data_IF_265839917938
#
_entry.id   IF_265839917938
#
_cell.length_a   1.000
_cell.length_b   1.000
_cell.length_c   1.000
_cell.angle_alpha   90.00
_cell.angle_beta   90.00
_cell.angle_gamma   90.00
#
_symmetry.space_group_name_H-M   'P 1'
#
loop_
_entity.id
_entity.type
_entity.pdbx_description
1 polymer ?
#
# COMPACT_ATOMS: atom_id res chain seq x y z
N UNK A 1 48.01 -21.77 -14.61
CA UNK A 1 47.59 -23.04 -13.98
C UNK A 1 47.88 -22.18 -12.57
N UNK A 2 46.91 -22.06 -11.14
CA UNK A 2 45.12 -22.41 -11.54
C UNK A 2 44.78 -21.31 -10.61
N UNK A 3 43.74 -20.96 -10.95
CA UNK A 3 42.94 -20.16 -10.44
C UNK A 3 42.80 -20.62 -9.20
N UNK A 4 42.86 -19.61 -8.27
CA UNK A 4 42.22 -19.03 -7.48
C UNK A 4 40.65 -18.57 -6.88
N UNK A 5 39.86 -19.41 -7.38
CA UNK A 5 38.14 -19.40 -7.06
C UNK A 5 38.06 -18.42 -6.04
N UNK A 6 37.14 -17.76 -6.93
CA UNK A 6 36.57 -16.18 -5.41
C UNK A 6 35.67 -17.16 -4.79
N UNK A 7 36.00 -17.26 -3.81
CA UNK A 7 35.01 -17.14 -2.38
C UNK A 7 33.74 -16.22 -2.64
N UNK A 8 32.84 -16.68 -3.29
CA UNK A 8 31.98 -16.23 -3.10
C UNK A 8 31.29 -16.25 -1.65
N UNK A 9 31.24 -15.21 -0.84
CA UNK A 9 30.68 -14.85 0.42
C UNK A 9 29.55 -15.11 0.62
N UNK A 10 28.83 -16.56 1.19
CA UNK A 10 28.14 -17.01 0.82
C UNK A 10 26.84 -16.37 1.37
N UNK A 11 26.05 -16.06 0.60
CA UNK A 11 24.30 -15.54 0.54
C UNK A 11 23.98 -17.25 1.81
N UNK A 12 24.57 -16.97 3.06
CA UNK A 12 23.90 -17.51 3.99
C UNK A 12 22.28 -16.72 4.38
N UNK A 13 21.09 -17.74 3.71
CA UNK A 13 20.26 -16.61 3.81
C UNK A 13 19.33 -16.54 4.85
N UNK A 14 19.47 -15.03 5.34
CA UNK A 14 18.44 -14.32 6.41
C UNK A 14 17.12 -14.42 5.40
N UNK A 15 16.28 -15.45 5.05
CA UNK A 15 14.94 -15.29 4.88
C UNK A 15 13.68 -14.43 5.46
N UNK A 16 14.08 -13.61 6.24
CA UNK A 16 13.65 -13.10 7.28
C UNK A 16 13.12 -11.49 6.87
N UNK A 17 11.73 -11.60 6.41
CA UNK A 17 11.13 -10.36 5.62
C UNK A 17 11.15 -9.23 6.99
N UNK A 18 11.85 -8.26 7.08
CA UNK A 18 11.76 -7.18 7.94
C UNK A 18 10.32 -6.43 8.29
N UNK A 19 9.75 -6.74 9.34
CA UNK A 19 8.52 -6.60 10.38
C UNK A 19 8.66 -4.72 10.15
N UNK A 20 9.46 -4.31 10.11
CA UNK A 20 9.46 -2.57 10.34
C UNK A 20 9.84 -1.99 8.70
N UNK A 21 10.32 -2.72 8.00
CA UNK A 21 10.11 -2.32 6.41
C UNK A 21 8.42 -2.59 5.71
N UNK A 22 8.16 -3.61 6.02
CA UNK A 22 6.81 -3.87 6.57
C UNK A 22 6.10 -2.59 6.73
N UNK A 23 5.73 -1.88 7.55
CA UNK A 23 5.46 -1.16 8.64
C UNK A 23 5.42 -0.02 8.06
N UNK A 24 6.73 0.78 7.64
CA UNK A 24 6.67 1.87 6.78
C UNK A 24 6.36 1.93 5.54
N UNK A 25 5.96 0.78 4.86
CA UNK A 25 5.47 0.76 3.64
C UNK A 25 3.83 0.82 3.68
N UNK A 26 3.64 0.07 4.79
CA UNK A 26 2.05 0.44 5.15
C UNK A 26 1.40 1.69 5.27
N UNK A 27 2.57 2.67 6.04
CA UNK A 27 2.20 3.63 6.66
C UNK A 27 2.79 4.63 5.15
N UNK A 28 3.22 4.05 3.96
CA UNK A 28 3.43 5.27 2.87
C UNK A 28 1.90 5.42 2.03
N UNK A 29 1.01 3.79 2.52
CA UNK A 29 0.11 3.26 1.47
C UNK A 29 -1.13 4.15 2.00
N UNK A 30 -1.37 4.34 3.50
CA UNK A 30 -1.91 5.18 4.18
C UNK A 30 -1.68 6.32 3.83
N UNK A 31 -0.92 7.61 3.81
CA UNK A 31 -0.61 8.56 3.53
C UNK A 31 -1.21 8.81 1.55
N UNK A 32 -0.87 8.00 0.54
CA UNK A 32 -0.82 7.93 -0.04
C UNK A 32 -2.66 7.65 -0.89
N UNK A 33 -3.25 6.93 0.20
CA UNK A 33 -4.42 7.09 0.30
C UNK A 33 -4.83 8.20 0.37
N UNK A 34 -4.72 8.68 2.15
CA UNK A 34 -5.45 9.71 2.10
C UNK A 34 -5.50 11.04 1.19
N UNK A 35 -3.92 11.28 0.48
CA UNK A 35 -4.07 12.23 -0.51
C UNK A 35 -4.89 12.04 -1.70
N UNK A 36 -4.83 11.22 -2.06
CA UNK A 36 -5.86 10.47 -3.49
C UNK A 36 -7.12 10.89 -2.73
N UNK A 37 -7.60 10.76 -1.62
CA UNK A 37 -9.07 11.13 -0.97
C UNK A 37 -9.22 12.55 -1.17
N UNK A 38 -8.26 13.30 -0.32
CA UNK A 38 -8.10 14.75 -0.70
C UNK A 38 -8.49 15.39 -2.38
N UNK A 39 -7.48 14.98 -3.08
CA UNK A 39 -7.16 15.20 -4.41
C UNK A 39 -8.55 15.29 -5.05
N UNK A 40 -9.04 13.44 -5.53
CA UNK A 40 -10.98 13.46 -5.43
C UNK A 40 -11.78 14.47 -5.20
N UNK A 41 -11.63 14.41 -3.31
CA UNK A 41 -12.88 15.76 -3.30
C UNK A 41 -12.55 17.16 -3.98
N UNK A 42 -11.45 17.45 -4.38
CA UNK A 42 -11.21 18.57 -4.97
C UNK A 42 -12.14 18.86 -6.20
N UNK A 43 -11.55 17.83 -6.90
CA UNK A 43 -11.49 17.20 -8.72
C UNK A 43 -12.99 17.21 -8.38
N UNK A 44 -13.86 16.81 -8.02
CA UNK A 44 -15.10 16.52 -7.45
C UNK A 44 -15.79 18.17 -7.49
N UNK A 45 -15.11 18.96 -6.57
CA UNK A 45 -15.66 20.02 -6.20
C UNK A 45 -15.73 20.98 -7.49
N UNK A 46 -14.55 20.79 -7.96
CA UNK A 46 -14.30 21.92 -9.45
C UNK A 46 -14.90 21.08 -10.41
N UNK A 47 -14.94 20.16 -10.76
CA UNK A 47 -15.88 19.86 -11.66
C UNK A 47 -17.54 20.06 -11.36
N UNK A 48 -17.84 19.64 -10.64
CA UNK A 48 -19.32 20.54 -9.83
C UNK A 48 -19.49 22.04 -10.12
N UNK A 49 -18.38 22.71 -9.92
CA UNK A 49 -18.47 24.23 -10.61
C UNK A 49 -18.54 24.49 -12.15
N UNK A 50 -18.14 23.63 -12.71
CA UNK A 50 -18.00 23.38 -14.22
C UNK A 50 -19.58 22.97 -14.98
N UNK A 51 -20.19 22.12 -13.89
CA UNK A 51 -21.38 21.57 -14.55
C UNK A 51 -22.48 22.71 -14.65
N UNK A 52 -22.27 23.51 -13.36
CA UNK A 52 -23.08 24.79 -13.04
C UNK A 52 -22.79 25.81 -14.15
N UNK A 53 -21.51 26.16 -14.13
CA UNK A 53 -21.36 27.24 -15.52
C UNK A 53 -21.91 26.72 -17.39
N UNK A 54 -21.53 25.39 -17.61
CA UNK A 54 -22.49 24.85 -18.81
C UNK A 54 -24.13 24.94 -18.09
N UNK A 55 -24.61 24.55 -17.35
CA UNK A 55 -25.92 24.86 -16.99
C UNK A 55 -26.45 25.98 -17.61
N UNK A 56 -25.81 26.86 -17.14
CA UNK A 56 -26.08 28.61 -17.41
C UNK A 56 -26.12 28.87 -18.91
N UNK A 57 -25.50 28.17 -19.49
CA UNK A 57 -25.04 28.67 -21.01
C UNK A 57 -26.19 27.88 -21.44
N UNK A 58 -27.49 27.05 -20.98
CA UNK A 58 -28.77 26.72 -21.63
C UNK A 58 -29.06 25.89 -22.48
N UNK A 59 -27.79 25.76 -23.52
CA UNK A 59 -28.05 25.17 -24.95
C UNK A 59 -27.31 23.74 -24.97
N UNK A 60 -26.90 23.32 -24.30
CA UNK A 60 -26.11 22.40 -24.08
C UNK A 60 -26.29 20.86 -23.17
N UNK A 61 -27.54 20.73 -22.84
CA UNK A 61 -28.25 19.44 -22.30
C UNK A 61 -27.34 18.28 -22.66
N UNK A 62 -27.41 17.86 -23.43
CA UNK A 62 -26.65 16.72 -24.00
C UNK A 62 -25.62 16.75 -23.73
N UNK A 63 -24.76 17.36 -23.50
CA UNK A 63 -23.22 17.63 -23.43
C UNK A 63 -23.10 17.41 -22.06
N UNK A 64 -23.72 18.34 -20.68
CA UNK A 64 -24.21 18.33 -20.29
C UNK A 64 -24.15 17.05 -19.27
N UNK A 65 -24.98 16.07 -19.35
CA UNK A 65 -25.21 14.73 -19.15
C UNK A 65 -24.26 13.69 -19.15
N UNK A 66 -23.42 13.97 -20.77
CA UNK A 66 -22.30 13.09 -21.02
C UNK A 66 -21.23 13.59 -20.18
N UNK A 67 -21.09 14.30 -19.53
CA UNK A 67 -20.04 15.26 -19.18
C UNK A 67 -20.19 14.40 -17.53
N UNK A 68 -21.54 14.68 -17.04
CA UNK A 68 -21.63 14.47 -15.88
C UNK A 68 -21.56 12.50 -15.63
N UNK A 69 -22.04 11.81 -16.95
CA UNK A 69 -21.66 10.54 -16.56
C UNK A 69 -20.44 9.85 -16.68
N UNK A 70 -19.63 10.76 -17.57
CA UNK A 70 -18.22 10.66 -17.37
C UNK A 70 -17.15 10.94 -15.80
N UNK A 71 -17.76 11.78 -15.72
CA UNK A 71 -16.73 12.43 -14.45
C UNK A 71 -17.33 11.48 -13.10
N UNK A 72 -18.97 11.07 -13.27
CA UNK A 72 -18.96 10.12 -12.02
C UNK A 72 -18.54 8.61 -12.29
N UNK A 73 -18.18 8.22 -13.71
CA UNK A 73 -17.80 7.16 -13.74
C UNK A 73 -16.43 7.10 -13.52
N UNK A 74 -15.18 8.11 -13.78
CA UNK A 74 -14.07 8.64 -13.43
C UNK A 74 -14.40 8.75 -11.38
N UNK A 75 -14.94 9.91 -10.96
CA UNK A 75 -14.97 9.37 -9.55
C UNK A 75 -15.10 7.87 -8.89
N UNK A 76 -15.85 7.36 -9.80
CA UNK A 76 -16.11 5.86 -8.79
C UNK A 76 -14.87 4.74 -9.00
N UNK A 77 -14.41 5.33 -10.40
CA UNK A 77 -13.09 4.44 -10.63
C UNK A 77 -11.74 4.82 -9.70
N UNK A 78 -11.52 6.40 -9.97
CA UNK A 78 -10.58 6.61 -8.91
C UNK A 78 -10.92 6.12 -7.17
N UNK A 79 -12.09 6.49 -6.32
CA UNK A 79 -12.37 6.18 -5.41
C UNK A 79 -12.27 4.71 -5.02
N UNK A 80 -11.89 3.75 -5.81
CA UNK A 80 -11.51 2.86 -5.72
C UNK A 80 -10.18 2.30 -4.96
N UNK A 81 -8.89 3.02 -5.42
CA UNK A 81 -7.44 3.13 -5.39
C UNK A 81 -7.27 3.30 -3.79
N UNK A 82 -7.59 4.49 -3.11
CA UNK A 82 -7.83 4.72 -1.41
C UNK A 82 -7.94 3.21 -0.86
N UNK A 83 -9.41 2.61 -1.15
CA UNK A 83 -9.65 1.55 -0.31
C UNK A 83 -8.90 0.60 -0.54
N UNK A 84 -7.94 0.21 -1.57
CA UNK A 84 -7.40 -1.08 -2.13
C UNK A 84 -5.50 -0.44 -1.45
N UNK A 85 -5.45 0.63 -1.57
CA UNK A 85 -4.63 1.14 -0.64
C UNK A 85 -4.34 1.06 0.85
N UNK A 86 -5.53 0.88 1.31
CA UNK A 86 -5.89 1.34 2.58
C UNK A 86 -5.88 -0.61 3.40
N UNK A 87 -6.32 -1.08 2.43
CA UNK A 87 -6.40 -3.16 2.22
C UNK A 87 -5.25 -2.91 2.16
N UNK A 88 -4.50 -2.82 1.31
CA UNK A 88 -2.95 -3.08 1.62
C UNK A 88 -2.17 -3.61 2.13
N UNK A 89 -2.31 -1.83 3.11
CA UNK A 89 -1.88 -1.69 4.40
C UNK A 89 -1.88 -2.21 5.54
N UNK A 90 -2.91 -2.83 5.52
CA UNK A 90 -3.79 -3.63 6.38
C UNK A 90 -2.83 -5.04 6.55
N UNK A 91 -2.80 -5.37 5.43
CA UNK A 91 -2.15 -6.46 4.85
C UNK A 91 -0.90 -6.99 5.32
N UNK A 92 -0.19 -5.52 4.66
CA UNK A 92 0.94 -5.40 4.99
C UNK A 92 1.48 -5.02 6.64
N UNK A 93 0.81 -4.51 7.49
CA UNK A 93 0.86 -4.86 8.97
C UNK A 93 0.20 -6.40 10.12
N UNK A 94 -0.26 -7.04 9.53
CA UNK A 94 -1.14 -8.06 9.46
C UNK A 94 0.56 -9.35 9.62
N UNK A 95 0.92 -8.94 8.07
CA UNK A 95 2.23 -9.95 7.66
C UNK A 95 3.64 -9.37 8.92
N UNK A 96 3.46 -8.31 9.05
CA UNK A 96 4.60 -7.59 9.81
C UNK A 96 4.42 -8.06 11.64
N UNK A 97 3.29 -8.18 12.01
CA UNK A 97 2.98 -8.90 12.99
C UNK A 97 3.11 -10.57 13.46
N UNK A 98 2.66 -11.25 11.96
CA UNK A 98 2.99 -12.46 12.04
C UNK A 98 4.52 -13.02 11.97
N UNK A 99 5.03 -12.28 11.06
CA UNK A 99 7.24 -12.06 11.44
C UNK A 99 7.22 -11.88 12.89
N UNK A 100 7.14 -11.11 13.41
CA UNK A 100 7.43 -10.44 14.81
C UNK A 100 7.51 -11.62 15.71
N UNK A 101 5.94 -12.11 15.57
CA UNK A 101 5.61 -13.76 16.57
C UNK A 101 6.20 -14.62 16.23
N UNK A 102 6.68 -15.19 14.86
CA UNK A 102 7.49 -15.82 14.64
C UNK A 102 8.74 -16.29 15.23
N UNK A 103 9.16 -14.49 14.79
CA UNK A 103 11.06 -14.62 15.18
C UNK A 103 11.57 -14.56 17.05
N UNK A 104 10.00 -14.09 17.69
CA UNK A 104 10.16 -14.35 19.04
C UNK A 104 10.29 -15.87 19.72
N UNK A 105 8.98 -16.98 18.63
CA UNK A 105 8.48 -18.07 19.44
C UNK A 105 10.09 -18.91 18.82
N UNK A 106 10.69 -18.49 17.78
CA UNK A 106 12.00 -19.35 17.60
C UNK A 106 13.27 -18.66 18.47
N UNK A 107 13.53 -17.47 18.45
CA UNK A 107 14.52 -17.12 19.54
C UNK A 107 14.14 -17.71 21.12
N UNK A 108 12.45 -17.95 21.16
CA UNK A 108 12.01 -19.04 22.66
C UNK A 108 12.91 -20.14 22.70
N UNK A 109 12.56 -20.91 21.40
CA UNK A 109 12.92 -22.46 21.21
C UNK A 109 14.40 -22.50 21.26
N UNK A 110 15.20 -21.36 20.37
CA UNK A 110 16.45 -21.90 20.47
C UNK A 110 17.13 -21.19 21.94
N UNK A 111 16.57 -20.21 23.02
CA UNK A 111 17.27 -20.12 24.15
C UNK A 111 16.98 -21.30 25.14
N UNK A 112 15.73 -22.27 24.80
CA UNK A 112 15.02 -23.35 25.81
C UNK A 112 15.91 -24.50 25.27
N UNK A 113 16.22 -24.77 24.12
CA UNK A 113 17.20 -26.09 23.88
C UNK A 113 19.08 -25.56 23.95
N UNK A 114 19.04 -24.68 24.20
CA UNK A 114 20.84 -23.78 24.59
C UNK A 114 21.19 -24.26 26.11
N UNK A 115 20.26 -23.82 27.30
CA UNK A 115 19.58 -24.41 28.27
C UNK A 115 19.56 -25.51 28.89
N UNK A 116 19.11 -26.49 28.28
CA UNK A 116 18.58 -27.64 28.10
C UNK A 116 19.85 -28.55 27.84
N UNK A 117 21.02 -28.09 26.63
CA UNK A 117 22.36 -28.51 26.58
C UNK A 117 23.39 -28.32 27.57
N UNK A 118 23.21 -27.48 28.29
CA UNK A 118 24.29 -26.74 29.04
C UNK A 118 24.53 -27.35 30.91
N UNK A 119 23.95 -28.65 30.66
CA UNK A 119 24.04 -29.42 32.00
C UNK A 119 24.73 -30.95 31.71
#
# INVERSE_FOLDING_TARGET
>A
MFEQRERGSGMSGQFGVDPSALTDLADKFDREAGDLTTQLHAFVATSSEVGEAFGILGACDGAMDKYWQLLNSTVKALGHLPDVLNSDADRLRINASSYQDSDRVAIGHLRSVSQVRGV
#
